data_IF_222967118190
#
_entry.id   IF_222967118190
#
_cell.length_a   1.000
_cell.length_b   1.000
_cell.length_c   1.000
_cell.angle_alpha   90.00
_cell.angle_beta   90.00
_cell.angle_gamma   90.00
#
_symmetry.space_group_name_H-M   'P 1'
#
loop_
_entity.id
_entity.type
_entity.pdbx_description
1 polymer ?
#
# COMPACT_ATOMS: atom_id res chain seq x y z
N UNK A 1 15.89 33.04 -12.68
CA UNK A 1 16.21 31.39 -13.17
C UNK A 1 16.11 30.08 -12.62
N UNK A 2 16.85 30.71 -11.18
CA UNK A 2 16.37 29.83 -10.34
C UNK A 2 14.95 29.28 -9.97
N UNK A 3 13.71 29.54 -9.86
CA UNK A 3 12.48 29.81 -9.53
C UNK A 3 12.02 28.62 -10.53
N UNK A 4 11.96 28.85 -11.86
CA UNK A 4 12.37 28.29 -13.21
C UNK A 4 12.48 26.59 -12.97
N UNK A 5 14.21 26.37 -12.32
CA UNK A 5 15.08 25.61 -11.99
C UNK A 5 14.17 24.44 -10.86
N UNK A 6 13.68 25.22 -9.59
CA UNK A 6 13.09 24.93 -8.89
C UNK A 6 11.27 24.43 -9.62
N UNK A 7 10.64 24.64 -10.16
CA UNK A 7 9.50 24.60 -10.56
C UNK A 7 9.90 23.49 -11.44
N UNK A 8 10.76 23.30 -12.62
CA UNK A 8 10.87 22.04 -13.23
C UNK A 8 11.74 20.65 -12.39
N UNK A 9 12.04 21.00 -11.06
CA UNK A 9 12.07 20.01 -10.51
C UNK A 9 10.86 19.21 -9.35
N UNK A 10 9.71 19.98 -9.14
CA UNK A 10 9.09 20.08 -8.71
C UNK A 10 7.98 19.00 -9.87
N UNK A 11 7.88 19.42 -10.86
CA UNK A 11 7.11 19.07 -12.23
C UNK A 11 8.01 18.07 -12.51
N UNK A 12 9.13 16.96 -12.40
CA UNK A 12 9.96 16.01 -12.45
C UNK A 12 9.35 15.02 -10.93
N UNK A 13 8.93 15.53 -9.61
CA UNK A 13 8.97 14.83 -8.72
C UNK A 13 10.13 14.97 -8.34
N UNK A 14 10.94 15.39 -8.18
CA UNK A 14 12.17 15.81 -7.69
C UNK A 14 12.38 16.64 -6.37
N UNK A 15 11.42 16.53 -5.21
CA UNK A 15 11.65 17.59 -4.94
C UNK A 15 12.74 17.99 -3.62
N UNK A 16 13.49 16.41 -3.68
CA UNK A 16 15.03 16.93 -2.96
C UNK A 16 15.67 17.53 -3.30
N UNK A 17 15.80 17.80 -4.73
CA UNK A 17 16.62 18.93 -5.59
C UNK A 17 15.69 20.10 -5.68
N UNK A 18 14.57 20.52 -5.54
CA UNK A 18 13.91 21.21 -5.43
C UNK A 18 14.55 22.28 -4.27
N UNK A 19 14.13 21.46 -2.68
CA UNK A 19 14.22 21.72 -1.75
C UNK A 19 15.90 22.28 -1.67
N UNK A 20 16.75 21.53 -2.18
CA UNK A 20 18.43 21.69 -2.33
C UNK A 20 18.32 23.33 -2.78
N UNK A 21 17.84 23.53 -3.33
CA UNK A 21 17.81 24.76 -4.72
C UNK A 21 17.48 26.08 -3.63
N UNK A 22 16.00 25.75 -3.20
CA UNK A 22 15.31 26.84 -2.73
C UNK A 22 15.69 27.22 -1.78
N UNK A 23 16.52 26.17 -0.71
CA UNK A 23 17.41 27.00 0.32
C UNK A 23 18.51 27.54 0.11
N UNK A 24 19.45 27.60 -1.15
CA UNK A 24 20.33 28.84 -1.20
C UNK A 24 19.94 29.91 -1.61
N UNK A 25 18.69 29.86 -1.80
CA UNK A 25 17.99 31.78 -2.20
C UNK A 25 17.27 32.38 -0.70
N UNK A 26 17.65 33.73 -0.82
CA UNK A 26 17.29 34.83 0.02
C UNK A 26 15.85 34.36 0.75
N UNK A 27 15.68 34.55 1.80
CA UNK A 27 14.52 33.65 2.45
C UNK A 27 13.06 34.55 1.81
N UNK A 28 13.20 35.91 1.96
CA UNK A 28 12.16 36.81 1.25
C UNK A 28 11.74 35.74 -0.22
N UNK A 29 12.24 35.75 -0.87
CA UNK A 29 11.90 34.58 -1.86
C UNK A 29 11.42 33.59 -2.10
N UNK A 30 11.31 32.68 -0.84
CA UNK A 30 10.91 30.96 -0.76
C UNK A 30 10.07 30.86 0.41
N UNK A 31 10.00 31.95 1.05
CA UNK A 31 9.25 32.22 2.55
C UNK A 31 7.46 31.25 2.20
N UNK A 32 7.07 31.90 1.02
CA UNK A 32 5.35 31.07 0.72
C UNK A 32 5.76 29.73 0.25
N UNK A 33 6.32 29.08 0.09
CA UNK A 33 6.42 27.45 -0.78
C UNK A 33 7.84 26.10 -0.05
N UNK A 34 8.71 27.38 0.44
CA UNK A 34 9.58 26.18 0.89
C UNK A 34 9.13 25.28 2.04
N UNK A 35 8.30 25.60 2.58
CA UNK A 35 7.60 24.52 3.15
C UNK A 35 6.97 23.45 3.08
N UNK A 36 5.89 23.79 1.99
CA UNK A 36 5.42 23.19 1.10
C UNK A 36 6.25 21.72 0.26
N UNK A 37 7.58 22.54 -0.17
CA UNK A 37 8.49 21.27 -0.75
C UNK A 37 8.88 20.43 0.15
N UNK A 38 9.85 20.90 1.21
CA UNK A 38 9.53 20.26 2.49
C UNK A 38 8.82 19.61 2.70
N UNK A 39 7.76 19.77 2.98
CA UNK A 39 6.45 18.69 3.72
C UNK A 39 6.41 17.71 2.47
N UNK A 40 6.85 17.71 0.83
CA UNK A 40 6.65 17.10 0.05
C UNK A 40 7.76 15.98 -0.24
N UNK A 41 8.92 16.34 0.03
CA UNK A 41 9.91 15.52 0.27
C UNK A 41 10.09 14.97 1.16
N UNK A 42 9.54 15.29 2.34
CA UNK A 42 9.07 14.45 3.59
C UNK A 42 8.15 12.83 3.53
N UNK A 43 7.08 13.36 2.59
CA UNK A 43 5.96 12.53 2.15
C UNK A 43 6.76 11.66 1.25
N UNK A 44 7.78 11.88 0.43
CA UNK A 44 8.37 10.82 -0.56
C UNK A 44 9.27 9.69 0.50
N UNK A 45 10.25 10.55 0.93
CA UNK A 45 10.71 9.51 2.14
C UNK A 45 10.02 9.13 3.37
N UNK A 46 8.75 8.76 3.30
CA UNK A 46 7.89 8.38 4.43
C UNK A 46 8.06 8.82 6.10
N UNK A 47 8.61 10.38 5.99
CA UNK A 47 9.07 10.80 7.08
C UNK A 47 8.23 11.84 7.58
N UNK A 48 7.33 11.00 8.36
CA UNK A 48 6.15 11.28 8.97
C UNK A 48 6.62 12.36 10.45
N UNK A 49 7.85 12.41 10.63
CA UNK A 49 7.93 13.19 11.91
C UNK A 49 8.60 14.72 11.73
N UNK A 50 9.11 14.75 10.20
CA UNK A 50 8.89 16.08 9.54
C UNK A 50 7.68 16.51 8.93
N UNK A 51 6.67 15.27 8.41
CA UNK A 51 5.78 15.89 7.37
C UNK A 51 4.46 16.15 8.44
N UNK A 52 4.30 15.85 9.72
CA UNK A 52 3.44 15.91 9.89
C UNK A 52 3.25 17.12 10.69
N UNK A 53 4.52 17.90 11.92
CA UNK A 53 4.58 19.48 12.19
C UNK A 53 4.19 20.81 10.94
N UNK A 54 4.77 19.75 9.37
CA UNK A 54 4.24 20.80 8.56
C UNK A 54 3.03 21.26 8.24
N UNK A 55 2.34 19.59 8.32
CA UNK A 55 0.81 19.73 7.93
C UNK A 55 -0.53 20.63 8.87
N UNK A 56 0.27 20.79 10.26
CA UNK A 56 -0.31 21.08 11.02
C UNK A 56 -0.93 22.97 10.92
N UNK A 57 -0.35 22.83 10.49
CA UNK A 57 -0.02 24.55 10.22
C UNK A 57 -1.20 24.97 9.15
N UNK A 58 -1.90 24.35 8.52
CA UNK A 58 -2.62 24.59 7.58
C UNK A 58 -4.08 23.82 7.85
N UNK A 59 -5.51 25.21 7.60
CA UNK A 59 -6.64 25.25 7.72
C UNK A 59 -7.57 23.63 7.55
N UNK A 60 -6.68 22.94 6.41
CA UNK A 60 -7.51 21.60 5.89
C UNK A 60 -5.40 21.21 5.65
N UNK A 61 -6.05 19.60 6.23
CA UNK A 61 -4.66 18.67 5.99
C UNK A 61 -4.52 18.14 4.78
N UNK A 62 -3.38 18.12 4.26
CA UNK A 62 -3.03 17.43 2.67
C UNK A 62 -2.86 16.58 3.17
N UNK A 63 -2.78 15.54 3.91
CA UNK A 63 -2.91 14.50 4.46
C UNK A 63 -4.26 13.54 3.96
N UNK A 64 -4.55 12.78 2.49
CA UNK A 64 -5.88 12.06 2.59
C UNK A 64 -6.60 11.53 3.19
N UNK A 65 -5.56 10.54 4.40
CA UNK A 65 -5.91 9.65 5.07
C UNK A 65 -5.40 9.83 6.47
N UNK A 66 -5.99 10.08 7.93
CA UNK A 66 -5.43 11.05 9.17
C UNK A 66 -5.25 9.42 10.22
N UNK A 67 -5.75 8.47 9.86
CA UNK A 67 -5.06 7.32 10.78
C UNK A 67 -3.69 7.10 10.19
N UNK A 68 -3.02 6.62 11.78
CA UNK A 68 -1.72 6.33 11.31
C UNK A 68 -1.47 5.27 10.41
N UNK A 69 -1.89 4.44 10.71
CA UNK A 69 -1.22 2.99 9.99
C UNK A 69 -1.96 3.06 8.14
N UNK A 70 -3.21 3.84 8.21
CA UNK A 70 -3.65 3.39 6.89
C UNK A 70 -2.91 4.69 6.36
N UNK A 71 -2.54 6.15 7.02
CA UNK A 71 -1.71 7.23 6.49
C UNK A 71 -0.71 6.53 5.59
N UNK A 72 0.53 5.53 6.48
CA UNK A 72 1.51 5.11 5.86
C UNK A 72 1.30 4.28 4.77
N UNK A 73 0.04 3.50 4.61
CA UNK A 73 0.24 2.61 3.36
C UNK A 73 -0.41 3.57 2.27
N UNK A 74 -1.74 4.52 2.61
CA UNK A 74 -1.52 5.26 1.54
C UNK A 74 -0.10 6.23 0.88
N UNK A 75 1.00 7.07 2.06
CA UNK A 75 1.89 7.59 1.15
C UNK A 75 2.78 6.53 0.38
N UNK A 76 2.74 5.54 1.06
CA UNK A 76 3.61 4.42 0.14
C UNK A 76 3.07 4.33 -1.17
N UNK A 77 2.16 4.04 -1.17
CA UNK A 77 0.99 3.44 -2.75
C UNK A 77 1.50 4.85 -3.48
N UNK A 78 1.43 5.91 -3.03
CA UNK A 78 1.24 7.36 -3.58
C UNK A 78 3.11 7.40 -3.87
N UNK A 79 3.73 6.97 -3.41
CA UNK A 79 5.35 6.64 -3.60
C UNK A 79 5.70 6.30 -4.85
N UNK A 80 5.44 4.87 -4.82
CA UNK A 80 5.19 3.83 -5.85
C UNK A 80 4.57 4.57 -7.38
N UNK A 81 3.01 5.02 -7.39
CA UNK A 81 2.80 5.71 -8.30
C UNK A 81 3.53 6.90 -8.72
N UNK A 82 4.18 7.91 -7.89
CA UNK A 82 5.57 8.44 -7.91
C UNK A 82 6.32 8.17 -9.35
N UNK A 83 7.19 7.04 -8.51
CA UNK A 83 7.89 5.69 -9.69
C UNK A 83 7.63 5.58 -10.81
N UNK A 84 6.66 5.58 -10.65
CA UNK A 84 5.77 4.79 -12.29
C UNK A 84 6.12 6.12 -13.18
N UNK A 85 5.41 7.44 -12.47
CA UNK A 85 5.31 8.52 -13.38
C UNK A 85 7.18 9.24 -13.68
N UNK A 86 8.04 8.71 -13.14
CA UNK A 86 9.43 9.04 -13.20
C UNK A 86 9.93 7.84 -14.15
N UNK A 87 9.11 6.88 -14.50
CA UNK A 87 9.58 5.79 -15.32
C UNK A 87 10.45 4.80 -14.61
N UNK A 88 10.81 5.05 -13.14
CA UNK A 88 11.83 4.19 -12.48
C UNK A 88 10.82 2.68 -12.00
N UNK A 89 10.85 2.28 -13.14
CA UNK A 89 10.45 0.93 -13.06
C UNK A 89 10.58 -0.14 -11.93
N UNK A 90 12.09 -0.36 -12.11
CA UNK A 90 12.98 -1.39 -11.41
C UNK A 90 12.31 -1.30 -9.74
N UNK A 91 12.69 -0.28 -9.57
CA UNK A 91 12.42 0.49 -8.35
C UNK A 91 10.47 0.36 -7.71
N UNK A 92 10.25 0.64 -8.83
CA UNK A 92 8.70 0.76 -8.57
C UNK A 92 8.35 -1.05 -8.26
N UNK A 93 8.86 -1.96 -9.18
CA UNK A 93 8.81 -3.10 -8.79
C UNK A 93 9.56 -3.76 -7.47
N UNK A 94 10.57 -3.35 -7.24
CA UNK A 94 10.90 -3.65 -5.88
C UNK A 94 10.25 -3.20 -4.80
N UNK A 95 9.83 -2.07 -4.77
CA UNK A 95 8.86 -1.58 -3.47
C UNK A 95 7.42 -1.98 -3.88
N UNK A 96 6.91 -2.45 -4.84
CA UNK A 96 5.65 -2.95 -4.88
C UNK A 96 5.71 -4.95 -4.25
N UNK A 97 6.38 -5.16 -4.22
CA UNK A 97 6.55 -6.44 -3.23
C UNK A 97 5.99 -6.73 -1.77
N UNK A 98 6.74 -5.66 -0.97
CA UNK A 98 6.51 -5.72 0.25
C UNK A 98 4.91 -5.11 0.63
N UNK A 99 4.60 -4.34 -0.08
CA UNK A 99 3.27 -3.91 0.25
C UNK A 99 2.16 -4.99 -0.31
N UNK A 100 2.53 -6.09 -0.94
CA UNK A 100 1.13 -6.35 -1.56
C UNK A 100 1.17 -7.52 -0.42
N UNK A 101 2.30 -8.29 0.45
CA UNK A 101 2.05 -9.05 1.12
C UNK A 101 1.54 -8.30 2.64
N UNK A 102 1.81 -7.10 2.73
CA UNK A 102 0.88 -6.20 4.12
C UNK A 102 -0.66 -6.38 3.39
N UNK A 103 -0.84 -6.02 2.30
CA UNK A 103 -2.27 -5.95 1.83
C UNK A 103 -2.99 -6.78 1.74
N UNK A 104 -2.00 -8.08 1.86
CA UNK A 104 -2.98 -9.67 1.79
C UNK A 104 -3.31 -9.61 3.15
N UNK A 105 -2.34 -9.69 3.94
CA UNK A 105 -2.44 -10.20 4.97
C UNK A 105 -3.60 -8.94 6.19
N UNK A 106 -3.50 -7.72 5.50
CA UNK A 106 -4.33 -6.90 6.25
C UNK A 106 -6.03 -7.51 5.18
N UNK A 107 -6.31 -7.97 4.10
CA UNK A 107 -7.57 -8.69 3.43
C UNK A 107 -7.93 -9.79 4.71
N UNK A 108 -7.03 -10.40 4.80
CA UNK A 108 -7.35 -11.66 5.69
C UNK A 108 -7.50 -11.53 7.37
N UNK A 109 -7.05 -10.46 7.14
CA UNK A 109 -7.33 -9.90 8.89
C UNK A 109 -8.67 -9.31 9.09
N UNK A 110 -9.21 -8.11 8.23
CA UNK A 110 -10.12 -7.48 8.16
C UNK A 110 -11.69 -8.05 7.34
N UNK A 111 -11.19 -8.76 6.05
CA UNK A 111 -12.27 -9.59 5.96
C UNK A 111 -12.93 -11.04 6.05
N UNK A 112 -11.70 -11.95 6.73
CA UNK A 112 -11.83 -13.41 7.37
C UNK A 112 -11.94 -13.25 8.79
N UNK A 113 -11.37 -11.80 9.49
CA UNK A 113 -10.55 -12.07 11.15
C UNK A 113 -9.64 -12.99 11.29
N UNK A 114 -8.88 -13.20 10.11
CA UNK A 114 -7.48 -13.96 10.62
C UNK A 114 -6.43 -13.69 10.32
N UNK A 115 -5.72 -13.94 11.71
CA UNK A 115 -4.47 -12.56 12.04
C UNK A 115 -3.33 -13.92 11.40
N UNK A 116 -2.77 -13.73 10.52
CA UNK A 116 -1.29 -14.30 9.87
C UNK A 116 -0.26 -14.32 11.06
N UNK A 117 -0.41 -13.34 11.66
CA UNK A 117 0.69 -13.28 12.68
C UNK A 117 0.44 -14.25 13.72
N UNK A 118 -0.58 -14.87 14.35
CA UNK A 118 -0.67 -15.90 14.95
C UNK A 118 -0.07 -17.43 14.83
N UNK A 119 0.37 -17.25 13.48
CA UNK A 119 0.81 -18.59 12.62
C UNK A 119 2.49 -18.45 12.29
N UNK A 120 2.79 -17.44 12.83
CA UNK A 120 4.40 -17.39 12.25
C UNK A 120 5.19 -17.30 13.71
N UNK A 121 6.28 -17.14 13.60
CA UNK A 121 7.37 -16.82 14.06
C UNK A 121 7.96 -15.62 13.36
N UNK A 122 9.31 -15.15 14.19
CA UNK A 122 10.27 -14.19 13.79
C UNK A 122 11.80 -14.97 14.07
N UNK A 123 12.46 -15.02 13.27
CA UNK A 123 13.81 -15.57 13.36
C UNK A 123 14.88 -14.63 13.59
N UNK A 124 16.00 -15.46 14.14
CA UNK A 124 17.64 -14.83 14.92
C UNK A 124 17.69 -13.22 14.04
N UNK A 125 17.23 -13.42 12.39
CA UNK A 125 17.39 -12.65 11.64
C UNK A 125 16.47 -11.48 11.16
N UNK A 126 15.37 -11.76 12.69
CA UNK A 126 14.32 -11.09 12.51
C UNK A 126 13.36 -10.98 10.43
N UNK A 127 13.25 -12.25 10.33
CA UNK A 127 12.42 -12.68 9.31
C UNK A 127 11.59 -13.35 9.67
N UNK A 128 10.16 -13.19 9.55
CA UNK A 128 9.02 -13.63 9.37
C UNK A 128 8.53 -15.26 8.69
N UNK A 129 8.31 -16.21 9.33
CA UNK A 129 8.53 -17.54 8.95
C UNK A 129 6.74 -18.09 9.38
N UNK A 130 6.52 -19.08 9.10
CA UNK A 130 5.81 -19.91 9.26
C UNK A 130 6.07 -20.68 10.42
N UNK A 131 5.26 -20.69 11.55
CA UNK A 131 5.40 -21.82 12.96
C UNK A 131 4.96 -22.75 12.74
N UNK A 132 5.65 -24.23 12.37
CA UNK A 132 4.94 -25.11 12.41
C UNK A 132 4.46 -25.71 13.58
N UNK A 133 4.67 -25.41 14.66
CA UNK A 133 3.76 -25.70 15.77
C UNK A 133 2.31 -25.22 15.45
N UNK A 134 2.56 -24.08 14.98
CA UNK A 134 1.07 -23.14 14.95
C UNK A 134 0.07 -23.56 13.86
N UNK A 135 0.98 -23.84 12.73
CA UNK A 135 0.05 -24.05 11.57
C UNK A 135 -0.16 -25.44 11.50
N UNK A 136 0.56 -26.22 12.22
CA UNK A 136 0.12 -27.78 12.42
C UNK A 136 -1.65 -28.04 12.48
N UNK A 137 -1.90 -28.86 11.84
CA UNK A 137 -3.37 -29.17 12.03
C UNK A 137 -4.54 -27.96 11.83
N UNK A 138 -4.45 -27.27 11.17
CA UNK A 138 -5.57 -25.89 10.91
C UNK A 138 -5.45 -26.04 9.64
N UNK A 139 -6.93 -25.35 9.59
CA UNK A 139 -7.41 -25.09 7.97
C UNK A 139 -6.43 -23.67 7.23
N UNK A 140 -5.63 -23.14 8.17
CA UNK A 140 -4.61 -22.61 7.18
C UNK A 140 -3.49 -23.21 6.32
N UNK A 141 -2.93 -24.42 7.11
CA UNK A 141 -1.99 -24.85 6.54
C UNK A 141 -2.90 -25.62 5.37
N UNK A 142 -4.04 -26.19 5.23
CA UNK A 142 -5.05 -27.06 4.17
C UNK A 142 -5.10 -26.47 3.49
N UNK A 143 -5.41 -25.34 3.74
CA UNK A 143 -5.31 -23.88 2.14
C UNK A 143 -4.01 -24.08 1.83
N UNK A 144 -3.17 -23.48 2.05
CA UNK A 144 -2.16 -23.72 1.57
C UNK A 144 -1.62 -24.96 0.82
N UNK A 145 -1.59 -25.96 1.39
CA UNK A 145 -1.22 -27.87 0.60
C UNK A 145 -2.22 -27.37 -0.45
N UNK A 146 -3.41 -27.35 -0.70
CA UNK A 146 -4.16 -27.37 -1.76
C UNK A 146 -3.60 -26.80 -3.07
N UNK A 147 -2.81 -25.74 -2.63
CA UNK A 147 -1.77 -24.99 -3.99
C UNK A 147 -0.26 -25.59 -4.14
N UNK A 148 0.24 -25.92 -2.44
CA UNK A 148 1.25 -26.07 -2.78
C UNK A 148 1.42 -27.48 -1.63
N UNK A 149 1.26 -28.65 -2.73
CA UNK A 149 1.53 -29.82 -1.53
C UNK A 149 2.62 -30.04 -0.74
N UNK A 150 3.95 -29.75 -1.46
CA UNK A 150 5.03 -29.80 -0.39
C UNK A 150 5.73 -28.63 0.29
N UNK A 151 4.71 -27.66 0.57
CA UNK A 151 5.00 -26.70 1.38
C UNK A 151 6.08 -26.89 2.72
N UNK A 152 6.83 -25.93 2.92
CA UNK A 152 7.90 -26.30 3.55
C UNK A 152 8.47 -25.09 5.00
N UNK A 153 7.18 -24.83 5.51
CA UNK A 153 7.36 -23.59 6.07
C UNK A 153 8.02 -22.21 6.26
N UNK A 154 8.79 -22.16 5.62
CA UNK A 154 9.90 -21.08 4.88
C UNK A 154 9.23 -19.90 5.39
N UNK A 155 9.51 -19.00 4.72
CA UNK A 155 8.75 -17.29 4.80
C UNK A 155 8.02 -17.39 4.32
N UNK A 156 7.21 -16.08 4.52
CA UNK A 156 5.83 -16.13 4.32
C UNK A 156 6.06 -15.03 3.50
N UNK A 157 5.03 -15.67 2.05
CA UNK A 157 5.40 -15.17 0.37
C UNK A 157 3.47 -14.84 0.45
N UNK A 158 3.46 -13.76 -0.95
CA UNK A 158 1.99 -13.29 -1.38
C UNK A 158 1.24 -14.51 -1.79
N UNK A 159 2.09 -15.50 -2.51
CA UNK A 159 1.59 -16.48 -3.01
C UNK A 159 0.45 -17.85 -1.83
N UNK A 160 1.23 -17.62 -0.68
CA UNK A 160 1.03 -18.83 0.05
C UNK A 160 -0.60 -17.51 0.84
N UNK A 161 -0.47 -16.70 0.69
CA UNK A 161 -1.41 -15.32 1.41
C UNK A 161 -2.80 -15.88 0.20
N UNK A 162 -2.29 -15.73 -1.07
CA UNK A 162 -3.53 -15.85 -1.98
C UNK A 162 -3.58 -16.86 -2.10
N UNK A 163 -3.52 -18.35 -1.69
CA UNK A 163 -3.90 -19.65 -1.53
C UNK A 163 -5.07 -19.66 -0.38
N UNK A 164 -4.89 -19.35 0.84
CA UNK A 164 -5.26 -19.27 1.45
C UNK A 164 -6.21 -17.96 1.54
N UNK A 165 -6.65 -16.68 0.63
CA UNK A 165 -7.81 -16.50 0.21
C UNK A 165 -8.60 -16.89 -0.33
N UNK A 166 -7.89 -17.48 -1.28
CA UNK A 166 -9.00 -18.20 -2.55
C UNK A 166 -9.34 -19.30 -1.83
N UNK A 167 -9.03 -20.50 -0.29
CA UNK A 167 -9.85 -21.35 -0.05
C UNK A 167 -10.81 -20.47 0.87
N UNK A 168 -10.53 -19.51 1.55
CA UNK A 168 -11.72 -19.07 2.28
C UNK A 168 -12.69 -18.26 1.42
N UNK A 169 -12.77 -17.42 0.73
CA UNK A 169 -13.68 -17.53 -0.85
C UNK A 169 -14.77 -18.46 -0.79
N UNK A 170 -13.83 -19.29 -1.55
CA UNK A 170 -14.82 -21.06 -2.35
C UNK A 170 -15.43 -21.55 -0.91
N UNK A 171 -14.81 -21.14 0.51
CA UNK A 171 -15.92 -21.67 1.16
C UNK A 171 -17.06 -20.73 1.86
N UNK A 172 -16.42 -18.98 1.68
CA UNK A 172 -17.93 -18.50 1.56
C UNK A 172 -18.73 -18.59 0.78
N UNK A 173 -18.24 -18.93 -0.90
CA UNK A 173 -19.21 -18.88 -1.40
C UNK A 173 -19.75 -20.06 -1.47
N UNK A 174 -19.51 -21.27 -1.19
CA UNK A 174 -20.57 -22.58 -0.52
C UNK A 174 -21.16 -22.45 0.42
N UNK A 175 -21.06 -21.69 1.29
CA UNK A 175 -22.45 -21.39 2.26
C UNK A 175 -22.86 -20.59 2.40
N UNK A 176 -22.78 -19.75 1.21
CA UNK A 176 -24.02 -18.59 0.74
C UNK A 176 -24.65 -19.45 -0.52
N UNK A 177 -24.01 -20.03 -0.87
CA UNK A 177 -25.21 -20.86 -2.24
C UNK A 177 -26.50 -21.64 -1.34
N UNK A 178 -26.26 -22.14 -0.11
CA UNK A 178 -27.47 -22.08 0.85
C UNK A 178 -28.28 -20.96 1.01
N UNK A 179 -27.70 -19.84 1.18
CA UNK A 179 -28.76 -19.02 1.83
C UNK A 179 -28.26 -17.53 1.43
N UNK A 180 -29.09 -16.88 -0.01
CA UNK A 180 -28.81 -15.63 0.39
C UNK A 180 -27.58 -14.90 -0.83
N UNK A 181 -27.80 -15.08 -2.12
CA UNK A 181 -26.78 -14.99 -3.09
C UNK A 181 -26.35 -13.17 -3.22
N UNK A 182 -27.12 -12.46 -3.00
CA UNK A 182 -26.59 -10.96 -2.89
C UNK A 182 -25.77 -10.19 -1.92
N UNK A 183 -25.65 -10.46 -0.85
CA UNK A 183 -25.04 -9.28 0.14
C UNK A 183 -23.51 -9.62 0.43
N UNK A 184 -22.57 -10.64 -0.11
CA UNK A 184 -20.90 -10.23 0.05
C UNK A 184 -20.47 -9.85 -0.84
N UNK A 185 -20.99 -10.03 -2.33
CA UNK A 185 -19.97 -8.76 -3.05
C UNK A 185 -20.17 -7.48 -2.96
N UNK A 186 -20.93 -6.98 -2.68
CA UNK A 186 -20.95 -5.56 -1.77
C UNK A 186 -20.07 -5.14 -0.76
N UNK A 187 -20.01 -6.21 0.00
CA UNK A 187 -19.42 -5.86 1.59
C UNK A 187 -17.76 -6.24 1.30
N UNK A 188 -17.33 -6.88 0.10
CA UNK A 188 -15.93 -7.69 0.01
C UNK A 188 -15.55 -6.23 -0.78
N UNK A 189 -16.63 -6.02 -1.91
CA UNK A 189 -16.10 -4.70 -2.50
C UNK A 189 -16.29 -3.20 -1.42
N UNK A 190 -16.86 -2.86 -0.36
CA UNK A 190 -16.73 -1.76 0.61
C UNK A 190 -15.14 -2.16 1.43
N UNK A 191 -14.69 -2.95 1.66
CA UNK A 191 -13.85 -3.41 2.74
C UNK A 191 -12.35 -2.96 1.75
N UNK A 192 -12.76 -3.27 0.59
CA UNK A 192 -11.68 -3.22 -0.59
C UNK A 192 -10.96 -1.76 0.25
N UNK A 193 -9.71 -1.25 0.21
CA UNK A 193 -9.55 0.24 0.38
C UNK A 193 -9.65 1.13 -1.09
N UNK A 194 -9.82 2.20 -0.32
CA UNK A 194 -10.31 3.34 -1.96
C UNK A 194 -9.27 3.46 -3.10
N UNK A 195 -8.34 2.96 -2.81
CA UNK A 195 -7.30 2.71 -3.92
C UNK A 195 -7.61 2.15 -5.31
N UNK A 196 -8.21 0.66 -4.37
CA UNK A 196 -8.95 -0.05 -5.99
C UNK A 196 -10.13 0.04 -6.13
N UNK A 197 -10.71 1.15 -6.02
CA UNK A 197 -12.22 1.16 -6.41
C UNK A 197 -11.92 2.12 -7.55
N UNK A 198 -10.99 3.48 -7.62
CA UNK A 198 -10.71 4.19 -8.44
C UNK A 198 -10.28 3.90 -9.82
N UNK A 199 -9.37 2.65 -9.87
CA UNK A 199 -9.22 2.03 -11.15
C UNK A 199 -9.99 1.13 -11.97
N UNK A 200 -11.12 1.14 -11.64
CA UNK A 200 -12.21 0.82 -12.23
C UNK A 200 -12.93 1.75 -12.92
N UNK A 201 -13.36 2.64 -12.15
CA UNK A 201 -13.71 3.98 -12.94
C UNK A 201 -12.76 4.44 -14.05
N UNK A 202 -11.58 4.48 -14.33
CA UNK A 202 -10.96 4.75 -15.24
C UNK A 202 -10.71 3.76 -16.53
N UNK A 203 -10.40 2.42 -15.95
CA UNK A 203 -11.16 1.77 -17.22
C UNK A 203 -12.09 1.44 -17.75
N UNK A 204 -12.91 1.88 -17.05
CA UNK A 204 -15.17 1.78 -17.76
C UNK A 204 -14.88 3.08 -18.43
N UNK A 205 -14.03 3.99 -18.28
CA UNK A 205 -14.36 5.03 -18.80
C UNK A 205 -13.11 5.32 -19.92
N UNK A 206 -12.19 4.03 -20.49
CA UNK A 206 -11.46 4.10 -21.70
C UNK A 206 -12.03 3.10 -22.75
N UNK A 207 -12.96 1.34 -21.93
CA UNK A 207 -13.66 0.85 -23.03
C UNK A 207 -14.78 1.79 -23.78
N UNK A 208 -15.03 2.92 -23.50
CA UNK A 208 -16.57 4.14 -23.34
C UNK A 208 -16.23 4.69 -24.95
N UNK A 209 -14.77 4.34 -25.32
CA UNK A 209 -14.50 5.49 -26.81
C UNK A 209 -14.41 4.25 -27.60
N UNK A 210 -15.20 3.92 -28.29
CA UNK A 210 -15.01 3.40 -29.52
C UNK A 210 -15.33 4.44 -30.66
N UNK A 211 -14.68 4.19 -31.58
CA UNK A 211 -14.92 4.87 -32.53
C UNK A 211 -15.77 4.79 -33.82
#
# INVERSE_FOLDING_TARGET
>A
KSEELIKSQILSYDYSAAYSIAKTLPQEYTNDYIDFIKFAEARMQLDFSTADPLDRGNEASFFPVRSSNEKKYFEYALSLDIKLKRKEYVDFVRGITPIIVDLLELILKHTFRLDINTYCMTDKNKMRRWDRCKLDGTPVLEAIKKEFPNFDYKMISSVHLVAIIKDMMNFHLRSHQRGQQGKMEMEVMRSLPMVFRKERNSTALIQGRSW
#
